data_IF_917942524086
#
_entry.id   IF_917942524086
#
_cell.length_a   1.000
_cell.length_b   1.000
_cell.length_c   1.000
_cell.angle_alpha   90.00
_cell.angle_beta   90.00
_cell.angle_gamma   90.00
#
_symmetry.space_group_name_H-M   'P 1'
#
loop_
_entity.id
_entity.type
_entity.pdbx_description
1 polymer ?
#
# COMPACT_ATOMS: atom_id res chain seq x y z
N UNK A 1 24.21 -83.52 -3.17
CA UNK A 1 24.22 -82.96 -4.88
C UNK A 1 24.38 -81.70 -4.23
N UNK A 2 25.75 -81.65 -5.58
CA UNK A 2 26.19 -80.21 -5.77
C UNK A 2 26.23 -78.98 -4.64
N UNK A 3 27.66 -78.62 -4.09
CA UNK A 3 27.73 -77.47 -4.79
C UNK A 3 27.28 -76.15 -4.13
N UNK A 4 28.42 -75.19 -3.08
CA UNK A 4 29.06 -74.35 -3.53
C UNK A 4 29.23 -72.97 -3.62
N UNK A 5 29.61 -71.93 -3.00
CA UNK A 5 30.22 -70.56 -3.15
C UNK A 5 29.40 -69.71 -3.69
N UNK A 6 29.71 -68.21 -3.63
CA UNK A 6 30.99 -67.23 -2.73
C UNK A 6 30.51 -66.40 -2.74
N UNK A 7 31.15 -65.27 -1.85
CA UNK A 7 32.25 -64.56 -1.16
C UNK A 7 32.56 -63.61 -3.14
N UNK A 8 32.33 -62.26 -2.83
CA UNK A 8 32.87 -61.10 -3.53
C UNK A 8 32.59 -60.13 -3.54
N UNK A 9 32.39 -58.97 -2.86
CA UNK A 9 33.67 -58.27 -2.86
C UNK A 9 33.67 -57.43 -4.31
N UNK A 10 33.50 -55.96 -4.14
CA UNK A 10 33.95 -55.06 -5.19
C UNK A 10 34.93 -54.98 -5.91
N UNK A 11 35.01 -54.44 -7.00
CA UNK A 11 35.88 -53.52 -7.81
C UNK A 11 36.05 -52.10 -7.43
N UNK A 12 37.06 -51.65 -7.13
CA UNK A 12 37.49 -50.59 -6.69
C UNK A 12 38.30 -49.22 -8.04
N UNK A 13 38.42 -48.18 -8.20
CA UNK A 13 38.85 -47.13 -8.84
C UNK A 13 39.67 -47.20 -9.95
N UNK A 14 39.24 -45.97 -11.22
CA UNK A 14 39.56 -44.79 -10.79
C UNK A 14 38.64 -43.55 -11.53
N UNK A 15 38.10 -42.70 -11.17
CA UNK A 15 39.42 -41.28 -10.45
C UNK A 15 39.76 -40.74 -12.02
N UNK A 16 39.25 -39.75 -11.99
CA UNK A 16 39.60 -38.09 -12.41
C UNK A 16 38.01 -37.35 -12.64
N UNK A 17 38.87 -35.90 -12.01
CA UNK A 17 38.32 -34.62 -12.04
C UNK A 17 37.33 -34.39 -13.15
N UNK A 18 36.86 -33.22 -12.65
CA UNK A 18 35.52 -32.11 -13.45
C UNK A 18 34.22 -31.61 -12.54
N UNK A 19 34.41 -30.64 -12.15
CA UNK A 19 33.11 -29.32 -12.25
C UNK A 19 31.84 -29.65 -11.68
N UNK A 20 31.73 -28.47 -11.29
CA UNK A 20 30.47 -27.93 -10.72
C UNK A 20 29.47 -28.41 -9.65
N UNK A 21 30.08 -27.85 -8.32
CA UNK A 21 29.27 -27.83 -7.57
C UNK A 21 27.70 -26.62 -8.14
N UNK A 22 27.13 -27.66 -8.29
CA UNK A 22 25.53 -26.66 -8.35
C UNK A 22 25.15 -26.37 -6.84
N UNK A 23 25.43 -25.30 -6.86
CA UNK A 23 25.15 -24.41 -5.71
C UNK A 23 23.18 -24.67 -5.22
N UNK A 24 23.12 -25.67 -4.58
CA UNK A 24 21.28 -25.79 -3.86
C UNK A 24 21.48 -24.67 -2.96
N UNK A 25 21.09 -23.40 -4.15
CA UNK A 25 20.49 -22.33 -2.74
C UNK A 25 19.16 -22.76 -2.21
N UNK A 26 19.58 -21.81 -1.07
CA UNK A 26 18.41 -22.56 0.56
C UNK A 26 17.09 -21.98 -0.09
N UNK A 27 16.42 -23.13 0.12
CA UNK A 27 14.72 -22.42 -0.24
C UNK A 27 14.29 -21.82 1.31
N UNK A 28 14.02 -20.36 1.51
CA UNK A 28 13.57 -19.77 2.25
C UNK A 28 13.27 -18.70 1.22
N UNK A 29 11.74 -18.64 0.95
CA UNK A 29 11.01 -17.20 0.01
C UNK A 29 10.14 -16.75 1.01
N UNK A 30 11.09 -16.33 2.29
CA UNK A 30 10.51 -15.05 3.41
C UNK A 30 11.13 -13.85 3.08
N UNK A 31 10.77 -12.69 3.04
CA UNK A 31 11.01 -11.35 2.82
C UNK A 31 11.24 -10.87 4.51
N UNK A 32 10.48 -11.13 5.01
CA UNK A 32 10.41 -11.29 6.45
C UNK A 32 11.96 -10.34 7.38
N UNK A 33 11.94 -9.59 8.19
CA UNK A 33 12.94 -9.76 8.99
C UNK A 33 13.01 -10.76 9.65
N UNK A 34 14.49 -11.20 9.93
CA UNK A 34 14.76 -11.96 11.22
C UNK A 34 14.94 -11.85 12.42
N UNK A 35 14.44 -11.87 13.28
CA UNK A 35 14.81 -11.43 14.97
C UNK A 35 15.01 -12.71 15.52
N UNK A 36 16.24 -12.89 16.11
CA UNK A 36 16.74 -13.94 17.04
C UNK A 36 16.11 -13.49 18.33
N UNK A 37 15.64 -14.69 18.60
CA UNK A 37 15.57 -14.72 20.71
C UNK A 37 16.54 -15.40 21.12
N UNK A 38 16.92 -14.68 22.47
CA UNK A 38 17.77 -15.31 23.20
C UNK A 38 17.37 -15.42 24.66
N UNK A 39 17.01 -16.42 24.90
CA UNK A 39 16.30 -16.84 26.73
C UNK A 39 16.39 -18.02 26.80
N UNK A 40 16.89 -18.72 28.21
CA UNK A 40 17.03 -20.06 28.87
C UNK A 40 15.04 -20.50 28.81
N UNK A 41 14.38 -19.65 28.99
CA UNK A 41 13.00 -19.69 29.45
C UNK A 41 12.07 -20.66 28.02
N UNK A 42 11.93 -21.83 27.81
CA UNK A 42 11.09 -22.29 26.54
C UNK A 42 10.07 -21.53 26.61
N UNK A 43 9.19 -21.19 27.67
CA UNK A 43 8.02 -20.79 27.28
C UNK A 43 8.20 -18.93 27.33
N UNK A 44 8.93 -18.61 27.37
CA UNK A 44 9.78 -17.09 27.12
C UNK A 44 9.65 -16.92 25.44
N UNK A 45 10.77 -18.29 25.44
CA UNK A 45 10.53 -18.21 23.39
C UNK A 45 9.50 -18.32 23.02
N UNK A 46 8.50 -19.59 23.41
CA UNK A 46 7.67 -19.79 22.95
C UNK A 46 6.30 -18.71 22.51
N UNK A 47 5.97 -18.00 23.69
CA UNK A 47 5.63 -16.28 23.78
C UNK A 47 5.70 -15.55 22.90
N UNK A 48 7.37 -14.78 22.89
CA UNK A 48 7.60 -14.01 21.73
C UNK A 48 7.65 -14.21 20.16
N UNK A 49 7.80 -15.99 20.55
CA UNK A 49 7.53 -16.20 18.81
C UNK A 49 6.48 -16.05 18.45
N UNK A 50 5.35 -16.09 18.98
CA UNK A 50 4.01 -16.25 19.33
C UNK A 50 3.36 -15.08 18.49
N UNK A 51 3.72 -14.23 19.57
CA UNK A 51 3.13 -12.58 18.91
C UNK A 51 4.60 -12.10 18.27
N UNK A 52 5.32 -12.49 17.47
CA UNK A 52 6.14 -12.34 16.30
C UNK A 52 6.07 -12.48 14.87
N UNK A 53 5.44 -13.95 14.98
CA UNK A 53 5.20 -14.58 13.99
C UNK A 53 4.35 -14.22 12.89
N UNK A 54 3.84 -13.12 13.34
CA UNK A 54 2.89 -12.19 12.09
C UNK A 54 3.90 -11.93 11.18
N UNK A 55 4.53 -10.94 11.86
CA UNK A 55 5.45 -9.65 11.67
C UNK A 55 7.02 -10.07 11.40
N UNK A 56 7.23 -10.90 11.43
CA UNK A 56 8.92 -11.18 11.66
C UNK A 56 9.48 -12.81 11.13
N UNK A 57 10.56 -13.04 10.46
CA UNK A 57 10.91 -14.48 10.69
C UNK A 57 11.57 -14.52 12.20
N UNK A 58 11.41 -15.47 13.13
CA UNK A 58 11.53 -15.88 14.00
C UNK A 58 12.77 -17.20 14.43
N UNK A 59 13.80 -16.58 14.75
CA UNK A 59 14.86 -17.75 15.29
C UNK A 59 14.99 -17.57 16.79
N UNK A 60 15.31 -18.62 17.62
CA UNK A 60 15.53 -18.83 18.72
C UNK A 60 16.86 -19.66 19.24
N UNK A 61 17.01 -18.97 20.51
CA UNK A 61 18.25 -19.67 21.44
C UNK A 61 18.06 -19.61 22.40
N UNK A 62 18.80 -21.10 22.75
CA UNK A 62 18.36 -21.08 24.52
C UNK A 62 19.46 -20.68 25.31
N UNK A 63 20.74 -20.07 24.69
CA UNK A 63 21.81 -19.98 25.42
C UNK A 63 22.45 -19.02 24.53
N UNK A 64 23.38 -18.30 24.90
CA UNK A 64 24.39 -17.39 24.36
C UNK A 64 25.33 -17.68 23.15
N UNK A 65 26.11 -19.06 23.62
CA UNK A 65 26.87 -19.84 22.15
C UNK A 65 26.13 -20.39 21.27
N UNK A 66 24.77 -20.94 21.65
CA UNK A 66 23.63 -20.92 20.44
C UNK A 66 23.55 -20.07 19.72
N UNK A 67 23.26 -18.57 20.04
CA UNK A 67 23.43 -17.23 19.57
C UNK A 67 24.21 -16.48 18.89
N UNK A 68 25.36 -17.22 19.06
CA UNK A 68 26.70 -16.23 18.55
C UNK A 68 26.52 -17.70 17.07
N UNK A 69 26.63 -19.24 17.10
CA UNK A 69 26.41 -19.53 16.15
C UNK A 69 25.62 -19.32 15.04
N UNK A 70 24.24 -18.74 15.49
CA UNK A 70 23.49 -18.50 14.69
C UNK A 70 23.63 -17.28 13.67
N UNK A 71 24.12 -16.48 14.59
CA UNK A 71 24.67 -15.09 14.21
C UNK A 71 25.93 -15.42 12.98
N UNK A 72 27.05 -16.42 13.33
CA UNK A 72 27.42 -16.63 12.04
C UNK A 72 27.29 -17.37 11.52
N UNK A 73 26.17 -18.28 10.91
CA UNK A 73 25.66 -18.85 10.03
C UNK A 73 24.61 -18.55 9.21
N UNK A 74 23.64 -17.87 9.95
CA UNK A 74 22.32 -17.25 9.19
C UNK A 74 22.18 -15.66 9.17
N UNK A 75 21.59 -14.88 8.42
CA UNK A 75 21.27 -13.57 8.38
C UNK A 75 20.09 -13.12 9.58
N UNK A 76 20.58 -12.66 10.24
CA UNK A 76 19.71 -12.10 11.81
C UNK A 76 19.67 -10.51 11.51
N UNK A 77 18.49 -10.14 11.48
CA UNK A 77 18.54 -8.71 10.98
C UNK A 77 18.30 -7.88 12.85
N UNK A 78 17.87 -8.45 14.20
CA UNK A 78 17.87 -8.06 14.85
C UNK A 78 18.06 -9.35 16.29
N UNK A 79 18.63 -8.92 17.41
CA UNK A 79 18.79 -9.91 18.41
C UNK A 79 17.85 -9.38 19.54
N UNK A 80 16.36 -10.20 20.03
CA UNK A 80 16.00 -9.75 21.60
C UNK A 80 16.81 -10.81 22.51
N UNK A 81 17.68 -10.36 23.44
CA UNK A 81 18.79 -10.69 24.70
C UNK A 81 18.11 -10.93 25.94
N UNK A 82 18.08 -11.72 26.83
CA UNK A 82 17.66 -11.55 27.75
C UNK A 82 19.10 -11.46 28.76
N UNK A 83 18.87 -10.67 29.91
CA UNK A 83 19.73 -10.05 31.10
C UNK A 83 20.20 -11.30 31.80
N UNK A 84 18.99 -12.02 32.02
CA UNK A 84 19.28 -13.31 33.72
C UNK A 84 19.36 -14.54 32.87
N UNK A 85 20.46 -15.21 32.08
CA UNK A 85 20.39 -16.05 32.07
C UNK A 85 21.42 -17.30 32.82
N UNK A 86 21.02 -18.52 33.31
CA UNK A 86 22.14 -19.16 33.59
C UNK A 86 23.16 -19.43 32.83
N UNK A 87 24.33 -19.33 33.12
CA UNK A 87 25.69 -19.47 33.02
C UNK A 87 26.42 -18.79 31.95
N UNK A 88 25.87 -17.83 31.61
CA UNK A 88 26.51 -16.51 31.05
C UNK A 88 25.91 -15.49 31.46
N UNK A 89 26.51 -14.00 31.42
CA UNK A 89 26.20 -12.76 31.47
C UNK A 89 25.48 -12.07 29.95
N UNK A 90 24.21 -11.65 30.09
CA UNK A 90 23.73 -11.17 28.72
C UNK A 90 24.38 -9.59 28.33
N UNK A 91 25.39 -9.28 29.32
CA UNK A 91 25.89 -8.07 28.45
C UNK A 91 27.59 -9.03 28.12
N UNK A 92 28.03 -10.04 28.13
CA UNK A 92 28.84 -10.43 27.81
C UNK A 92 28.79 -10.82 26.15
N UNK A 93 27.85 -11.63 25.93
CA UNK A 93 26.94 -12.02 24.64
C UNK A 93 26.87 -11.13 23.72
N UNK A 94 26.49 -9.46 24.29
CA UNK A 94 26.17 -8.31 23.80
C UNK A 94 27.14 -8.35 23.32
N UNK A 95 28.52 -7.91 24.33
CA UNK A 95 29.91 -7.15 23.37
C UNK A 95 30.36 -8.73 21.89
N UNK A 96 30.22 -9.53 22.33
CA UNK A 96 30.66 -10.60 21.74
C UNK A 96 29.60 -10.60 20.40
N UNK A 97 28.20 -10.22 19.92
CA UNK A 97 27.38 -10.20 19.13
C UNK A 97 27.88 -8.87 18.62
N UNK A 98 28.37 -7.36 19.10
CA UNK A 98 28.95 -6.41 18.70
C UNK A 98 30.08 -6.46 18.01
N UNK A 99 31.39 -7.21 18.55
CA UNK A 99 32.50 -7.38 17.81
C UNK A 99 32.18 -8.19 16.65
N UNK A 100 31.13 -8.86 16.52
CA UNK A 100 30.54 -10.13 15.10
C UNK A 100 30.50 -9.25 14.22
N UNK A 101 29.49 -8.63 14.61
CA UNK A 101 28.53 -7.55 13.68
C UNK A 101 28.29 -6.10 14.51
N UNK A 102 29.11 -5.04 14.17
CA UNK A 102 28.97 -3.64 15.49
C UNK A 102 27.61 -3.04 14.78
N UNK A 103 26.99 -3.54 13.82
CA UNK A 103 25.77 -2.21 13.89
C UNK A 103 24.38 -3.74 13.62
N UNK A 104 24.12 -4.90 14.31
CA UNK A 104 23.68 -6.15 14.32
C UNK A 104 22.65 -5.08 16.10
N UNK A 105 21.43 -4.56 16.28
CA UNK A 105 20.67 -4.27 16.81
C UNK A 105 20.53 -5.51 17.74
N UNK A 106 20.39 -5.02 19.05
CA UNK A 106 20.38 -5.85 19.97
C UNK A 106 19.71 -5.26 21.58
N UNK A 107 18.48 -5.65 21.15
CA UNK A 107 17.61 -5.35 22.45
C UNK A 107 17.69 -6.14 23.84
N UNK A 108 18.14 -5.55 24.88
CA UNK A 108 18.24 -6.26 26.12
C UNK A 108 16.75 -6.40 26.66
N UNK A 109 16.36 -7.69 27.09
CA UNK A 109 15.10 -8.14 27.79
C UNK A 109 15.50 -8.34 29.46
N UNK A 110 15.43 -7.36 30.21
CA UNK A 110 15.35 -6.96 31.42
C UNK A 110 14.43 -7.34 32.59
N UNK A 111 14.04 -8.38 33.78
CA UNK A 111 13.99 -8.29 34.56
C UNK A 111 14.22 -6.90 35.84
N UNK A 112 14.91 -6.39 35.62
CA UNK A 112 15.58 -5.21 36.66
C UNK A 112 15.15 -3.78 36.28
N UNK A 113 14.26 -3.13 37.09
CA UNK A 113 14.08 -1.67 36.73
C UNK A 113 15.58 -0.81 37.33
N UNK A 114 16.96 -0.94 37.61
CA UNK A 114 18.04 -0.30 37.91
C UNK A 114 18.63 0.21 36.84
N UNK A 115 18.72 1.78 37.01
CA UNK A 115 19.12 2.59 36.19
C UNK A 115 20.71 2.24 35.61
N UNK A 116 21.86 1.58 37.09
CA UNK A 116 22.91 1.34 36.30
C UNK A 116 23.70 0.08 35.71
N UNK A 117 22.45 -1.06 35.42
CA UNK A 117 22.04 -2.12 34.22
C UNK A 117 22.16 -1.45 32.89
N UNK A 118 21.18 -0.80 32.81
CA UNK A 118 20.60 0.12 31.38
C UNK A 118 21.81 1.24 30.51
N UNK A 119 22.31 1.64 31.71
CA UNK A 119 23.57 2.59 31.48
C UNK A 119 24.55 1.54 31.31
N UNK A 120 24.95 0.65 31.66
CA UNK A 120 25.83 -0.32 31.33
C UNK A 120 25.66 -1.16 29.80
N UNK A 121 24.34 -1.16 29.26
CA UNK A 121 23.75 -2.29 27.99
C UNK A 121 24.31 -1.27 27.19
N UNK A 122 23.77 0.26 27.35
CA UNK A 122 24.09 1.36 26.58
C UNK A 122 25.20 1.49 25.98
N UNK A 123 26.13 1.43 26.86
CA UNK A 123 27.31 1.82 26.57
C UNK A 123 28.32 0.19 25.98
N UNK A 124 27.63 -0.47 26.14
CA UNK A 124 28.39 -1.73 25.11
C UNK A 124 27.72 -2.05 23.95
N UNK A 125 26.78 -1.10 23.49
CA UNK A 125 26.23 -0.92 22.05
C UNK A 125 24.59 -1.16 21.99
N UNK A 126 23.93 -1.61 23.15
CA UNK A 126 23.10 -2.04 22.84
C UNK A 126 21.82 -0.90 22.56
N UNK A 127 21.07 -1.82 21.64
CA UNK A 127 19.96 -0.50 20.78
C UNK A 127 18.80 -0.05 21.48
N UNK A 128 18.68 -0.78 22.18
CA UNK A 128 17.35 -0.17 23.37
C UNK A 128 17.29 -1.79 24.73
N UNK A 129 16.31 -1.43 25.38
CA UNK A 129 15.76 -2.55 26.65
C UNK A 129 14.26 -2.12 26.67
N UNK A 130 13.53 -3.57 27.22
CA UNK A 130 12.22 -3.51 27.41
C UNK A 130 12.54 -4.16 29.07
N UNK A 131 11.60 -4.03 29.42
CA UNK A 131 11.40 -4.50 30.93
C UNK A 131 10.56 -5.20 30.93
N UNK A 132 11.09 -6.57 31.50
CA UNK A 132 9.78 -8.14 31.61
C UNK A 132 8.49 -7.46 33.15
N UNK A 133 7.61 -7.78 32.94
CA UNK A 133 6.89 -8.10 32.06
C UNK A 133 6.67 -7.03 31.05
N UNK A 134 6.49 -7.21 29.62
CA UNK A 134 6.80 -6.13 28.96
C UNK A 134 5.29 -6.22 27.81
N UNK A 135 4.52 -5.14 27.31
CA UNK A 135 3.49 -5.11 26.34
C UNK A 135 4.05 -5.35 25.04
N UNK A 136 2.77 -6.24 24.01
CA UNK A 136 3.46 -6.52 23.06
C UNK A 136 3.91 -5.36 22.28
N UNK A 137 2.85 -4.23 22.42
CA UNK A 137 2.81 -3.14 21.54
C UNK A 137 4.27 -2.41 21.80
N UNK A 138 4.85 -2.28 22.98
CA UNK A 138 5.91 -1.78 23.88
C UNK A 138 7.15 -2.33 22.86
N UNK A 139 7.00 -4.10 22.93
CA UNK A 139 8.29 -4.87 22.22
C UNK A 139 8.43 -4.60 20.92
N UNK A 140 6.99 -4.56 20.03
CA UNK A 140 7.14 -4.34 19.35
C UNK A 140 7.68 -2.69 18.21
N UNK A 141 7.38 -1.86 18.90
CA UNK A 141 7.81 -0.48 19.34
C UNK A 141 9.27 -0.69 18.89
N UNK A 142 10.14 -1.37 20.23
CA UNK A 142 11.40 -1.69 20.51
C UNK A 142 12.21 -1.44 18.83
N UNK A 143 11.21 -2.78 18.60
CA UNK A 143 11.90 -4.07 17.39
C UNK A 143 11.90 -2.66 16.42
N UNK A 144 10.75 -2.77 15.78
CA UNK A 144 10.70 -1.76 14.90
C UNK A 144 12.37 -0.79 14.79
N UNK A 145 11.86 0.37 15.98
CA UNK A 145 12.85 1.52 15.98
C UNK A 145 14.15 0.99 15.60
N UNK A 146 14.62 -0.21 16.65
CA UNK A 146 15.79 -0.78 16.20
C UNK A 146 16.65 -1.29 14.40
N UNK A 147 15.47 -1.59 13.86
CA UNK A 147 15.77 -2.01 12.85
C UNK A 147 15.53 -0.73 12.07
N UNK A 148 14.87 0.52 11.81
CA UNK A 148 15.28 1.52 11.08
C UNK A 148 16.36 1.96 11.56
N UNK A 149 16.95 1.74 13.14
CA UNK A 149 18.10 2.40 12.96
C UNK A 149 19.57 1.68 12.41
N UNK A 150 19.54 0.88 12.35
CA UNK A 150 20.78 -0.47 11.22
C UNK A 150 20.00 -0.18 9.86
N UNK A 151 19.31 0.21 9.66
CA UNK A 151 19.13 0.47 7.83
C UNK A 151 19.54 1.69 7.83
N UNK A 152 19.61 3.08 8.75
CA UNK A 152 19.76 4.12 8.41
C UNK A 152 21.26 4.21 8.29
N UNK A 153 22.14 3.70 9.44
CA UNK A 153 23.70 3.24 9.50
C UNK A 153 24.27 2.80 8.40
N UNK A 154 23.54 1.34 7.66
CA UNK A 154 24.56 0.67 6.41
C UNK A 154 24.35 1.09 5.07
N UNK A 155 23.72 2.74 5.23
CA UNK A 155 23.82 3.04 3.65
C UNK A 155 23.02 2.58 2.48
N UNK A 156 22.14 1.27 3.26
CA UNK A 156 21.70 0.66 2.30
C UNK A 156 20.65 1.33 1.02
N UNK A 157 20.69 1.47 -0.03
CA UNK A 157 20.22 2.03 -0.65
C UNK A 157 18.36 2.11 -0.67
N UNK A 158 18.24 3.02 -0.40
CA UNK A 158 16.54 3.76 -0.11
C UNK A 158 15.67 3.48 -1.43
N UNK A 159 15.48 1.79 -1.95
CA UNK A 159 14.32 1.02 -2.28
C UNK A 159 13.43 0.47 -1.62
N UNK A 160 13.86 0.32 -0.38
CA UNK A 160 12.55 -0.34 0.56
C UNK A 160 12.52 1.10 1.63
N UNK A 161 12.65 1.97 2.07
CA UNK A 161 12.16 2.74 2.93
C UNK A 161 11.43 3.66 2.51
N UNK A 162 11.25 3.82 0.92
CA UNK A 162 9.97 4.79 0.42
C UNK A 162 8.70 4.60 0.36
N UNK A 163 8.59 3.07 0.83
CA UNK A 163 7.31 2.36 1.23
C UNK A 163 6.84 2.90 2.56
N UNK A 164 7.98 2.39 3.45
CA UNK A 164 7.88 2.47 5.35
C UNK A 164 7.44 3.75 5.62
N UNK A 165 8.53 4.71 4.81
CA UNK A 165 8.34 6.25 5.59
C UNK A 165 7.06 6.39 5.56
N UNK A 166 6.60 6.28 4.47
CA UNK A 166 4.89 6.47 4.04
C UNK A 166 4.09 5.91 4.58
N UNK A 167 4.26 5.04 5.64
CA UNK A 167 3.63 4.17 6.07
C UNK A 167 3.28 4.51 7.81
N UNK A 168 4.14 5.18 8.08
CA UNK A 168 4.04 5.68 9.66
C UNK A 168 3.06 7.01 9.73
N UNK A 169 2.47 7.08 8.99
CA UNK A 169 0.99 8.37 9.41
C UNK A 169 -0.06 7.78 9.09
N UNK A 170 -1.18 8.10 9.79
CA UNK A 170 -2.65 7.16 9.41
C UNK A 170 -2.63 7.61 8.20
N UNK A 171 -2.32 7.44 7.24
CA UNK A 171 -2.59 7.72 6.04
C UNK A 171 -4.26 6.82 5.39
N UNK A 172 -5.39 7.71 5.55
CA UNK A 172 -6.17 7.56 4.51
C UNK A 172 -5.59 7.66 3.36
N UNK A 173 -5.76 6.88 2.01
CA UNK A 173 -5.21 7.09 0.96
C UNK A 173 -5.93 8.11 0.37
N UNK A 174 -5.41 9.11 -0.37
CA UNK A 174 -5.69 10.35 -1.24
C UNK A 174 -5.32 9.98 -2.27
N UNK A 175 -6.32 9.74 -3.03
CA UNK A 175 -6.66 9.63 -4.86
C UNK A 175 -6.92 10.93 -5.41
N UNK A 176 -5.90 11.20 -6.12
CA UNK A 176 -6.23 12.64 -6.94
C UNK A 176 -6.75 11.84 -8.56
N UNK A 177 -7.81 12.33 -9.26
CA UNK A 177 -7.70 11.81 -10.65
C UNK A 177 -7.72 13.48 -11.33
N UNK A 178 -6.98 13.74 -12.83
CA UNK A 178 -6.72 14.62 -13.15
C UNK A 178 -7.34 14.35 -14.91
N UNK A 179 -8.14 15.22 -15.35
CA UNK A 179 -8.44 15.34 -16.50
C UNK A 179 -9.40 14.47 -17.02
N UNK A 180 -9.36 13.81 -18.14
CA UNK A 180 -10.88 13.11 -18.82
C UNK A 180 -11.81 13.83 -18.87
N UNK A 181 -13.06 12.92 -19.18
CA UNK A 181 -14.52 14.01 -18.94
C UNK A 181 -15.26 14.03 -17.32
N UNK A 182 -16.16 15.04 -17.20
CA UNK A 182 -16.78 15.40 -15.38
C UNK A 182 -17.16 13.90 -15.67
N UNK A 183 -17.94 13.18 -15.98
CA UNK A 183 -18.90 12.34 -16.00
C UNK A 183 -17.84 10.74 -15.35
N UNK A 184 -16.66 10.77 -16.19
CA UNK A 184 -15.85 9.87 -15.79
C UNK A 184 -15.13 10.11 -14.29
N UNK A 185 -14.51 11.22 -14.18
CA UNK A 185 -14.34 12.12 -12.87
C UNK A 185 -15.02 11.68 -11.60
N UNK A 186 -16.27 11.86 -12.20
CA UNK A 186 -17.46 12.00 -11.02
C UNK A 186 -18.32 10.57 -10.85
N UNK A 187 -18.01 9.62 -11.33
CA UNK A 187 -18.28 8.50 -11.56
C UNK A 187 -17.28 7.39 -10.72
N UNK A 188 -16.36 7.78 -10.87
CA UNK A 188 -14.73 7.35 -10.19
C UNK A 188 -14.63 7.47 -8.95
N UNK A 189 -15.10 8.69 -8.64
CA UNK A 189 -14.74 9.50 -7.80
C UNK A 189 -16.09 8.91 -6.68
N UNK A 190 -17.86 8.91 -6.86
CA UNK A 190 -18.12 8.50 -6.16
C UNK A 190 -17.85 6.80 -5.77
N UNK A 191 -17.09 6.01 -6.83
CA UNK A 191 -16.93 4.66 -5.87
C UNK A 191 -16.25 4.76 -5.17
N UNK A 192 -15.44 4.91 -5.61
CA UNK A 192 -13.49 4.83 -4.33
C UNK A 192 -13.72 6.27 -3.35
N UNK A 193 -15.19 6.80 -3.25
CA UNK A 193 -15.22 7.33 -2.19
C UNK A 193 -15.38 6.71 -0.43
N UNK A 194 -16.21 5.52 -0.56
CA UNK A 194 -16.23 4.46 0.20
C UNK A 194 -15.38 3.77 0.63
N UNK A 195 -13.91 3.55 -0.10
CA UNK A 195 -12.53 2.81 0.16
C UNK A 195 -11.30 3.85 0.51
N UNK A 196 -11.53 5.19 -0.58
CA UNK A 196 -10.29 5.83 -0.32
C UNK A 196 -11.11 7.46 -0.32
N UNK A 197 -10.26 8.73 0.12
CA UNK A 197 -10.27 9.98 0.08
C UNK A 197 -9.89 10.31 -1.65
N UNK A 198 -10.81 10.87 -2.30
CA UNK A 198 -10.87 11.11 -3.97
C UNK A 198 -11.01 12.49 -4.27
N UNK A 199 -9.63 13.46 -4.70
CA UNK A 199 -10.17 14.39 -5.26
C UNK A 199 -10.19 14.43 -6.72
N UNK A 200 -11.23 15.31 -7.22
CA UNK A 200 -11.41 15.67 -9.15
C UNK A 200 -10.16 16.97 -9.42
N UNK A 201 -10.15 16.67 -10.70
CA UNK A 201 -9.49 18.14 -11.10
C UNK A 201 -9.57 17.87 -12.46
N UNK A 202 -10.55 19.01 -13.50
CA UNK A 202 -11.05 19.20 -14.51
C UNK A 202 -9.52 19.37 -15.43
N UNK A 203 -8.54 20.07 -15.08
CA UNK A 203 -7.45 20.15 -15.77
C UNK A 203 -6.18 20.21 -14.67
N UNK A 204 -5.06 19.95 -15.57
CA UNK A 204 -3.66 19.78 -15.43
C UNK A 204 -2.99 20.72 -14.37
N UNK A 205 -3.48 22.24 -14.52
CA UNK A 205 -3.15 22.83 -13.67
C UNK A 205 -3.89 23.18 -12.51
N UNK A 206 -5.62 22.88 -12.42
CA UNK A 206 -5.95 22.59 -11.24
C UNK A 206 -5.05 21.03 -10.33
N UNK A 207 -5.14 20.49 -11.01
CA UNK A 207 -4.23 19.00 -10.54
C UNK A 207 -2.63 19.29 -10.24
N UNK A 208 -2.19 20.60 -10.49
CA UNK A 208 -1.05 20.81 -10.37
C UNK A 208 -1.20 21.89 -8.57
N UNK A 209 -2.03 22.52 -8.23
CA UNK A 209 -2.59 23.20 -7.47
C UNK A 209 -2.90 21.95 -6.19
N UNK A 210 -3.96 21.27 -6.56
CA UNK A 210 -4.40 20.42 -5.67
C UNK A 210 -3.58 19.37 -5.05
N UNK A 211 -2.35 19.11 -6.03
CA UNK A 211 -1.09 17.99 -5.66
C UNK A 211 -0.84 18.54 -4.60
N UNK A 212 -0.24 20.00 -4.25
CA UNK A 212 0.41 20.74 -3.31
C UNK A 212 -0.21 20.50 -1.92
N UNK A 213 -1.40 20.89 -2.16
CA UNK A 213 -2.61 21.22 -0.89
C UNK A 213 -2.70 19.35 -0.40
N UNK A 214 -2.74 18.67 -1.08
CA UNK A 214 -3.66 17.40 -0.92
C UNK A 214 -2.26 16.18 -1.04
N UNK A 215 -1.58 16.21 -1.34
CA UNK A 215 -0.11 15.46 -1.63
C UNK A 215 -0.98 14.27 -1.52
N UNK A 216 -0.89 13.71 -2.35
CA UNK A 216 -2.14 12.68 -3.06
C UNK A 216 -1.04 11.20 -2.54
N UNK A 217 -1.25 10.44 -2.51
CA UNK A 217 -0.60 8.86 -2.65
C UNK A 217 -0.83 8.26 -3.60
N UNK A 218 -1.70 8.95 -4.62
CA UNK A 218 -1.59 8.10 -5.90
C UNK A 218 -2.74 8.99 -6.91
N UNK A 219 -2.07 9.35 -8.16
CA UNK A 219 -2.46 9.70 -9.32
C UNK A 219 -2.90 9.28 -10.57
N UNK A 220 -4.25 9.64 -10.99
CA UNK A 220 -4.69 9.05 -11.80
C UNK A 220 -4.97 9.65 -13.15
N UNK A 221 -4.29 9.92 -14.17
CA UNK A 221 -3.97 10.98 -15.20
C UNK A 221 -4.92 10.66 -16.23
N UNK A 222 -5.89 11.14 -16.84
CA UNK A 222 -6.53 11.08 -18.02
C UNK A 222 -6.43 12.31 -18.84
N UNK A 223 -5.64 11.94 -20.24
CA UNK A 223 -5.17 12.97 -21.50
C UNK A 223 -5.83 12.32 -22.56
N UNK A 224 -6.53 13.47 -23.22
CA UNK A 224 -6.73 12.55 -24.93
C UNK A 224 -5.95 12.74 -25.54
N UNK A 225 -4.54 13.46 -25.15
CA UNK A 225 -3.31 13.05 -26.15
C UNK A 225 -2.22 13.52 -25.21
N UNK A 226 -0.72 12.93 -25.52
CA UNK A 226 0.33 12.87 -25.49
C UNK A 226 0.65 14.84 -25.21
N UNK A 227 0.52 15.65 -24.74
CA UNK A 227 0.34 16.78 -24.62
C UNK A 227 1.91 17.33 -23.78
N UNK A 228 2.72 18.44 -23.87
CA UNK A 228 3.83 18.84 -23.80
C UNK A 228 3.05 19.04 -21.98
N UNK A 229 1.97 19.34 -21.80
CA UNK A 229 1.30 20.08 -20.71
C UNK A 229 1.17 18.77 -19.46
N UNK A 230 1.34 17.55 -20.09
CA UNK A 230 1.02 15.81 -19.28
C UNK A 230 2.39 16.29 -19.12
N UNK A 231 3.47 15.98 -19.46
CA UNK A 231 5.10 16.20 -19.63
C UNK A 231 5.72 16.96 -18.28
N UNK A 232 4.89 18.01 -18.77
CA UNK A 232 5.34 19.28 -17.61
C UNK A 232 4.49 18.74 -16.22
N UNK A 233 2.98 18.32 -16.14
CA UNK A 233 3.08 17.95 -14.89
C UNK A 233 2.76 16.92 -14.54
N UNK A 234 3.63 15.75 -14.90
CA UNK A 234 4.36 14.54 -14.64
C UNK A 234 5.71 14.63 -14.04
N UNK A 235 6.60 15.72 -14.20
CA UNK A 235 7.97 16.31 -14.31
C UNK A 235 7.69 17.51 -12.74
N UNK A 236 6.72 17.63 -12.68
CA UNK A 236 6.19 18.75 -11.49
C UNK A 236 5.84 17.85 -10.28
N UNK A 237 4.98 16.66 -10.45
CA UNK A 237 4.41 15.61 -9.94
C UNK A 237 5.48 15.25 -9.23
N UNK A 238 6.60 14.21 -9.90
CA UNK A 238 8.03 13.70 -9.50
C UNK A 238 8.82 14.70 -8.95
N UNK A 239 8.88 15.59 -9.23
CA UNK A 239 9.49 16.47 -8.44
C UNK A 239 9.23 16.77 -7.05
N UNK A 240 8.14 17.15 -6.97
CA UNK A 240 7.64 17.53 -5.45
C UNK A 240 7.10 16.36 -4.54
N UNK A 241 7.16 15.03 -5.12
CA UNK A 241 6.40 13.60 -4.89
C UNK A 241 7.09 12.40 -5.65
N UNK A 242 8.02 12.21 -5.69
CA UNK A 242 8.59 11.17 -6.19
C UNK A 242 8.41 10.04 -6.10
N UNK A 243 7.70 10.08 -5.04
CA UNK A 243 7.35 8.08 -4.52
C UNK A 243 5.66 8.24 -4.74
N UNK A 244 5.13 9.11 -5.44
CA UNK A 244 3.71 8.95 -5.67
C UNK A 244 3.54 8.00 -6.94
N UNK A 245 2.86 7.50 -7.18
CA UNK A 245 2.42 6.42 -8.34
C UNK A 245 1.81 7.19 -8.74
N UNK A 246 2.05 6.88 -10.23
CA UNK A 246 1.21 7.20 -11.30
C UNK A 246 0.40 6.99 -12.11
N UNK A 247 -0.70 6.54 -12.84
CA UNK A 247 -1.36 5.80 -13.94
C UNK A 247 -2.14 6.81 -15.29
N UNK A 248 -1.41 6.51 -16.05
CA UNK A 248 -1.64 7.56 -17.08
C UNK A 248 -3.17 6.38 -18.07
N UNK A 249 -3.89 7.10 -18.06
CA UNK A 249 -4.98 6.78 -19.25
C UNK A 249 -4.83 8.06 -20.93
N UNK A 250 -4.10 7.43 -21.50
CA UNK A 250 -3.86 8.20 -23.07
C UNK A 250 -4.30 7.41 -24.07
N UNK A 251 -4.79 7.82 -25.24
CA UNK A 251 -5.10 7.97 -26.52
C UNK A 251 -3.87 7.42 -27.75
N UNK A 252 -3.26 7.69 -26.78
CA UNK A 252 -1.87 8.16 -27.67
C UNK A 252 -0.16 7.70 -27.09
N UNK A 253 0.34 7.08 -28.01
CA UNK A 253 1.60 5.35 -27.51
C UNK A 253 2.88 6.59 -26.94
N UNK A 254 2.93 7.69 -26.95
CA UNK A 254 4.09 8.08 -27.14
C UNK A 254 4.26 9.05 -25.38
N UNK A 255 4.24 8.68 -24.64
CA UNK A 255 4.58 9.10 -23.75
C UNK A 255 6.23 8.89 -23.15
N UNK A 256 7.20 8.19 -23.96
CA UNK A 256 8.31 8.16 -23.39
C UNK A 256 8.77 6.86 -23.53
N UNK A 257 10.11 6.72 -23.68
CA UNK A 257 10.86 5.63 -23.48
C UNK A 257 10.14 4.62 -21.72
N UNK A 258 10.43 3.62 -21.32
CA UNK A 258 10.47 2.76 -20.15
C UNK A 258 11.13 3.49 -19.06
N UNK A 259 12.19 3.95 -19.41
CA UNK A 259 13.21 4.69 -18.56
C UNK A 259 12.44 6.06 -18.10
N UNK A 260 12.34 6.19 -18.71
CA UNK A 260 11.00 8.05 -18.41
C UNK A 260 9.75 7.40 -18.04
N UNK A 261 9.06 6.39 -17.82
CA UNK A 261 7.92 5.68 -17.34
C UNK A 261 8.32 5.76 -15.63
N UNK A 262 9.46 4.93 -15.63
CA UNK A 262 10.24 4.61 -14.28
C UNK A 262 10.37 6.15 -13.49
N UNK A 263 11.48 6.74 -14.16
CA UNK A 263 12.10 7.68 -13.82
C UNK A 263 10.89 9.08 -12.91
N UNK A 264 9.88 8.97 -13.76
CA UNK A 264 8.30 9.78 -13.28
C UNK A 264 7.25 9.04 -12.19
N UNK A 265 8.14 7.79 -11.87
CA UNK A 265 7.42 6.90 -11.17
C UNK A 265 5.76 6.45 -11.96
N UNK A 266 6.09 5.86 -13.33
CA UNK A 266 4.32 6.15 -13.56
C UNK A 266 4.42 4.29 -13.92
N UNK A 267 3.40 3.75 -13.24
CA UNK A 267 3.21 2.34 -12.97
C UNK A 267 2.36 1.20 -13.66
N UNK A 268 1.91 2.45 -15.02
CA UNK A 268 0.95 1.75 -16.29
C UNK A 268 0.58 3.18 -16.68
N UNK A 269 0.30 2.41 -18.13
CA UNK A 269 -0.38 3.45 -18.95
C UNK A 269 -1.47 2.20 -19.76
N UNK A 270 -2.74 2.98 -19.68
CA UNK A 270 -4.50 2.42 -20.05
C UNK A 270 -4.64 3.47 -21.55
N UNK A 271 -5.47 2.61 -22.91
CA UNK A 271 -5.53 2.77 -23.34
C UNK A 271 -6.94 3.19 -23.59
N UNK A 272 -7.77 3.87 -23.98
CA UNK A 272 -8.89 4.11 -24.28
C UNK A 272 -9.87 3.26 -25.29
N UNK A 273 -10.52 2.05 -25.45
CA UNK A 273 -11.71 2.60 -24.39
C UNK A 273 -11.04 1.41 -23.01
N UNK A 274 -11.19 1.91 -21.68
CA UNK A 274 -10.42 1.61 -20.58
C UNK A 274 -11.77 1.15 -19.68
N UNK A 275 -11.79 0.19 -19.31
CA UNK A 275 -12.87 -0.90 -18.58
C UNK A 275 -13.19 -0.26 -16.88
N UNK A 276 -13.65 0.25 -16.41
CA UNK A 276 -13.91 0.73 -15.10
C UNK A 276 -13.61 -0.60 -13.86
N UNK A 277 -13.76 -1.90 -14.03
CA UNK A 277 -13.51 -2.86 -13.48
C UNK A 277 -11.58 -2.99 -13.56
N UNK A 278 -11.23 -3.18 -14.62
CA UNK A 278 -9.77 -2.83 -14.90
C UNK A 278 -9.32 -1.61 -14.26
N UNK A 279 -9.38 -0.30 -14.60
CA UNK A 279 -9.19 0.55 -14.13
C UNK A 279 -8.93 0.67 -12.17
N UNK A 280 -10.03 0.15 -11.51
CA UNK A 280 -9.89 -0.05 -10.22
C UNK A 280 -9.18 -0.89 -9.62
N UNK A 281 -9.07 -2.27 -10.55
CA UNK A 281 -8.38 -3.60 -10.18
C UNK A 281 -6.58 -2.88 -9.97
N UNK A 282 -6.37 -1.72 -10.96
CA UNK A 282 -4.47 -1.20 -11.01
C UNK A 282 -5.03 -0.32 -9.84
N UNK A 283 -5.85 0.48 -9.81
CA UNK A 283 -5.47 1.79 -8.49
C UNK A 283 -5.38 0.86 -7.66
N UNK A 284 -5.84 -0.24 -7.29
CA UNK A 284 -6.06 -0.88 -6.13
C UNK A 284 -4.71 -1.46 -6.04
N UNK A 285 -3.83 -2.26 -6.87
CA UNK A 285 -2.67 -2.81 -7.09
C UNK A 285 -1.55 -1.39 -6.70
N UNK A 286 -1.80 -0.88 -6.39
CA UNK A 286 -1.02 0.41 -6.75
C UNK A 286 -1.21 0.80 -4.83
N UNK A 287 -2.28 0.78 -4.24
CA UNK A 287 -2.43 0.91 -2.70
C UNK A 287 -1.56 0.10 -2.19
N UNK A 288 -0.97 -0.03 -1.31
CA UNK A 288 -0.07 -1.19 -0.31
C UNK A 288 -1.27 -1.65 0.11
N UNK A 289 -1.28 -2.87 1.03
CA UNK A 289 -1.44 -3.80 1.53
C UNK A 289 -1.50 -2.94 2.91
N UNK A 290 -2.29 -2.01 3.68
CA UNK A 290 -2.37 -1.56 4.83
C UNK A 290 -3.93 -0.86 5.14
N UNK A 291 -3.97 -1.11 6.95
CA UNK A 291 -5.46 -0.01 7.23
C UNK A 291 -5.67 1.53 6.99
N UNK A 292 -5.21 1.66 5.75
CA UNK A 292 -5.50 2.86 4.65
C UNK A 292 -6.71 3.20 4.00
N UNK A 293 -7.75 1.90 3.91
CA UNK A 293 -8.55 1.98 3.59
C UNK A 293 -10.25 2.34 4.29
N UNK A 294 -10.80 3.67 4.12
CA UNK A 294 -11.83 3.98 5.00
C UNK A 294 -13.12 2.97 5.05
N UNK A 295 -12.65 1.66 4.17
CA UNK A 295 -13.72 -0.07 3.91
C UNK A 295 -12.88 -0.91 3.00
N UNK A 296 -13.71 -1.68 2.28
CA UNK A 296 -13.08 -2.27 1.13
C UNK A 296 -12.88 -1.85 0.03
N UNK A 297 -11.96 -2.23 -0.57
CA UNK A 297 -11.84 -1.60 -2.30
C UNK A 297 -12.85 -2.31 -3.19
N UNK A 298 -13.58 -1.59 -3.82
CA UNK A 298 -14.32 -1.55 -4.76
C UNK A 298 -14.11 -3.03 -5.71
N UNK A 299 -14.71 -3.67 -5.91
CA UNK A 299 -14.95 -5.00 -7.22
C UNK A 299 -16.34 -4.97 -7.84
N UNK A 300 -16.31 -4.53 -9.01
CA UNK A 300 -16.97 -4.32 -10.09
C UNK A 300 -17.09 -5.85 -10.93
N UNK A 301 -18.33 -6.38 -10.66
CA UNK A 301 -18.93 -6.92 -11.97
C UNK A 301 -19.08 -6.51 -13.27
N UNK A 302 -19.11 -7.17 -14.30
CA UNK A 302 -19.16 -6.53 -15.86
C UNK A 302 -19.58 -5.87 -15.53
N UNK A 303 -21.43 -6.56 -15.30
CA UNK A 303 -22.81 -5.68 -15.86
C UNK A 303 -22.77 -4.57 -14.72
N UNK A 304 -22.40 -3.99 -13.32
CA UNK A 304 -22.68 -3.00 -13.13
C UNK A 304 -20.99 -1.88 -13.53
N UNK A 305 -19.76 -2.84 -14.06
CA UNK A 305 -18.96 -2.04 -15.05
C UNK A 305 -19.33 -1.30 -16.25
N UNK A 306 -19.88 -1.89 -16.85
CA UNK A 306 -20.49 -1.46 -17.93
C UNK A 306 -21.86 -0.62 -17.70
N UNK A 307 -22.78 -0.57 -16.65
CA UNK A 307 -23.85 0.44 -16.19
C UNK A 307 -23.01 1.48 -15.65
N UNK A 308 -21.48 1.56 -14.63
CA UNK A 308 -21.01 2.86 -14.30
C UNK A 308 -21.01 3.79 -15.63
N UNK A 309 -20.37 2.80 -17.01
CA UNK A 309 -19.55 3.69 -18.12
C UNK A 309 -20.81 4.13 -19.14
N UNK A 310 -21.77 3.80 -19.02
CA UNK A 310 -23.07 4.57 -19.43
C UNK A 310 -23.25 5.54 -18.69
N UNK A 311 -23.35 5.35 -17.76
CA UNK A 311 -23.73 6.39 -16.57
C UNK A 311 -22.76 7.88 -16.90
N UNK A 312 -21.34 7.36 -16.44
CA UNK A 312 -20.22 8.50 -17.09
C UNK A 312 -20.16 9.18 -18.67
N UNK A 313 -21.29 8.34 -19.13
CA UNK A 313 -21.52 9.31 -20.77
C UNK A 313 -23.08 9.80 -20.85
N UNK A 314 -23.64 9.72 -20.07
CA UNK A 314 -25.10 9.90 -20.07
C UNK A 314 -25.79 10.46 -18.40
N UNK A 315 -24.77 11.31 -17.84
CA UNK A 315 -24.83 11.75 -16.60
C UNK A 315 -26.07 12.35 -16.43
N UNK A 316 -25.96 13.60 -17.65
CA UNK A 316 -27.11 14.51 -17.90
C UNK A 316 -29.24 14.51 -18.28
N UNK A 317 -28.76 12.60 -18.43
CA UNK A 317 -30.33 12.10 -19.20
C UNK A 317 -31.01 11.96 -18.11
N UNK A 318 -32.82 11.59 -18.39
CA UNK A 318 -33.48 10.94 -17.47
C UNK A 318 -32.79 9.69 -17.89
N UNK A 319 -32.85 8.56 -17.43
CA UNK A 319 -31.91 6.85 -17.23
C UNK A 319 -32.84 6.34 -16.26
N UNK A 320 -33.34 5.35 -16.59
CA UNK A 320 -34.51 4.46 -15.92
C UNK A 320 -33.65 3.06 -15.24
N UNK A 321 -33.76 2.34 -14.71
CA UNK A 321 -32.75 1.08 -14.15
C UNK A 321 -33.00 -0.04 -15.45
N UNK A 322 -34.60 -0.10 -16.34
CA UNK A 322 -35.39 -0.72 -16.96
C UNK A 322 -34.52 -0.35 -18.52
N UNK A 323 -34.17 1.07 -19.17
CA UNK A 323 -33.11 1.33 -19.91
C UNK A 323 -32.05 1.10 -19.86
N UNK A 324 -31.00 0.95 -19.11
CA UNK A 324 -30.12 0.56 -18.68
C UNK A 324 -29.74 -0.93 -18.56
N UNK A 325 -30.94 -1.97 -18.24
CA UNK A 325 -30.71 -3.02 -17.97
C UNK A 325 -30.80 -4.13 -19.71
N UNK A 326 -31.93 -2.61 -20.78
CA UNK A 326 -31.52 -3.18 -21.94
C UNK A 326 -30.57 -3.41 -22.59
N UNK A 327 -29.64 -2.33 -22.02
CA UNK A 327 -28.18 -2.31 -22.80
C UNK A 327 -27.10 -3.24 -22.14
N UNK A 328 -27.30 -4.04 -21.09
CA UNK A 328 -26.60 -4.92 -20.00
C UNK A 328 -26.87 -6.43 -20.25
N UNK A 329 -28.42 -6.72 -21.28
CA UNK A 329 -28.95 -7.97 -21.64
C UNK A 329 -29.11 -8.53 -20.11
N UNK A 330 -29.76 -7.91 -19.12
CA UNK A 330 -30.28 -8.47 -17.80
C UNK A 330 -30.99 -7.78 -16.99
N UNK A 331 -31.95 -8.36 -16.43
CA UNK A 331 -33.50 -8.20 -16.03
C UNK A 331 -32.59 -6.58 -15.12
N UNK A 332 -33.87 -5.94 -15.40
CA UNK A 332 -33.87 -4.31 -14.14
C UNK A 332 -33.92 -4.76 -12.87
N UNK A 333 -34.80 -6.10 -12.70
CA UNK A 333 -34.26 -6.29 -10.94
C UNK A 333 -33.24 -6.85 -10.73
N UNK A 334 -32.42 -7.78 -11.66
CA UNK A 334 -31.44 -8.29 -11.20
C UNK A 334 -30.21 -7.05 -11.59
N UNK A 335 -30.22 -6.42 -12.41
CA UNK A 335 -28.99 -5.24 -12.31
C UNK A 335 -29.71 -3.96 -11.03
N UNK A 336 -30.81 -4.27 -10.46
CA UNK A 336 -30.65 -3.52 -9.34
C UNK A 336 -30.39 -3.64 -8.08
N UNK A 337 -30.32 -5.33 -8.18
CA UNK A 337 -29.99 -6.19 -7.06
C UNK A 337 -28.10 -5.89 -7.11
N UNK A 338 -27.56 -6.50 -8.09
CA UNK A 338 -26.46 -6.17 -8.39
C UNK A 338 -25.65 -4.95 -7.95
N UNK A 339 -26.33 -3.71 -8.62
CA UNK A 339 -25.77 -2.27 -8.31
C UNK A 339 -25.68 -1.85 -6.86
N UNK A 340 -27.21 -2.50 -6.01
CA UNK A 340 -26.92 -2.17 -4.66
C UNK A 340 -26.05 -3.21 -3.80
N UNK A 341 -25.61 -4.62 -4.35
CA UNK A 341 -24.71 -5.43 -3.75
C UNK A 341 -23.38 -4.54 -3.78
N UNK A 342 -22.78 -4.42 -5.04
CA UNK A 342 -21.33 -3.90 -5.61
C UNK A 342 -21.58 -2.20 -5.24
N UNK A 343 -22.18 -1.58 -5.37
CA UNK A 343 -22.03 -0.45 -4.90
C UNK A 343 -22.81 0.47 -3.58
N UNK A 344 -23.71 -0.58 -2.97
CA UNK A 344 -24.32 -0.40 -1.69
C UNK A 344 -25.31 0.53 -1.54
N UNK A 345 -25.97 1.60 -2.92
CA UNK A 345 -26.91 2.23 -2.76
C UNK A 345 -27.69 2.21 -4.16
N UNK A 346 -28.98 2.67 -4.74
CA UNK A 346 -29.34 2.52 -5.73
C UNK A 346 -29.04 2.97 -6.76
N UNK A 347 -28.98 2.94 -8.32
CA UNK A 347 -28.32 3.33 -9.26
C UNK A 347 -29.21 4.84 -9.19
N UNK A 348 -30.41 5.48 -8.96
CA UNK A 348 -30.89 6.79 -8.80
C UNK A 348 -29.71 7.40 -7.82
N UNK A 349 -29.81 6.98 -6.85
CA UNK A 349 -29.20 7.32 -5.68
C UNK A 349 -27.39 7.82 -6.39
N UNK A 350 -27.12 7.10 -6.99
CA UNK A 350 -25.41 7.19 -7.24
C UNK A 350 -25.35 7.93 -8.64
N UNK A 351 -26.30 8.21 -9.42
CA UNK A 351 -26.61 9.17 -10.59
C UNK A 351 -26.84 10.62 -10.00
N UNK A 352 -27.06 10.83 -8.86
CA UNK A 352 -27.64 11.84 -7.80
C UNK A 352 -26.60 12.50 -7.48
N UNK A 353 -25.54 11.10 -6.89
CA UNK A 353 -24.49 11.72 -6.62
C UNK A 353 -23.20 12.03 -7.47
N UNK A 354 -23.60 11.59 -8.25
CA UNK A 354 -22.33 11.80 -9.39
C UNK A 354 -22.41 13.48 -9.93
N UNK A 355 -23.73 13.61 -10.70
CA UNK A 355 -24.06 15.12 -10.59
C UNK A 355 -23.84 15.61 -9.55
N UNK A 356 -24.16 15.24 -8.37
CA UNK A 356 -23.62 16.54 -7.42
C UNK A 356 -22.07 16.76 -7.42
N UNK A 357 -21.62 15.60 -7.28
CA UNK A 357 -19.66 16.07 -7.75
C UNK A 357 -19.25 16.39 -8.74
N UNK A 358 -20.24 16.34 -10.01
CA UNK A 358 -20.05 17.39 -10.76
C UNK A 358 -20.24 19.06 -10.89
N UNK A 359 -21.56 18.92 -10.12
CA UNK A 359 -21.89 20.58 -9.61
C UNK A 359 -20.90 21.27 -8.83
N UNK A 360 -20.23 20.15 -7.81
CA UNK A 360 -19.40 21.30 -7.35
C UNK A 360 -18.12 21.21 -7.79
N UNK A 361 -17.57 20.61 -8.97
CA UNK A 361 -16.34 21.07 -9.86
C UNK A 361 -17.02 22.16 -10.37
N UNK A 362 -17.69 21.95 -10.91
CA UNK A 362 -18.58 23.55 -11.50
C UNK A 362 -18.44 24.79 -10.83
N UNK A 363 -19.01 24.85 -9.52
CA UNK A 363 -19.29 25.43 -8.61
C UNK A 363 -17.92 26.41 -8.06
N UNK A 364 -17.00 25.43 -7.96
CA UNK A 364 -15.62 25.73 -7.48
C UNK A 364 -15.06 26.28 -8.75
N UNK A 365 -15.11 26.11 -9.63
CA UNK A 365 -13.69 26.78 -11.38
C UNK A 365 -14.66 27.60 -12.31
N UNK A 366 -15.97 28.13 -12.16
CA UNK A 366 -16.74 28.61 -13.00
C UNK A 366 -17.41 29.78 -12.25
N UNK A 367 -17.90 30.81 -13.31
CA UNK A 367 -18.98 31.53 -12.87
C UNK A 367 -20.21 31.24 -13.00
N UNK A 368 -20.77 30.05 -13.76
CA UNK A 368 -21.46 29.72 -14.12
C UNK A 368 -23.14 29.62 -13.02
N UNK A 369 -24.20 30.28 -13.89
CA UNK A 369 -25.25 30.47 -12.49
C UNK A 369 -25.90 29.16 -12.27
N UNK A 370 -26.29 28.69 -11.03
CA UNK A 370 -26.82 27.95 -10.37
C UNK A 370 -27.93 26.78 -11.52
N UNK A 371 -28.85 27.69 -12.00
CA UNK A 371 -30.09 27.36 -13.26
C UNK A 371 -29.09 26.85 -13.99
N UNK A 372 -28.00 27.22 -14.87
CA UNK A 372 -27.11 26.73 -15.62
C UNK A 372 -26.93 25.13 -15.40
N UNK A 373 -26.42 25.08 -14.63
CA UNK A 373 -26.03 24.20 -14.07
C UNK A 373 -26.73 22.91 -13.94
N UNK A 374 -27.45 23.46 -12.87
CA UNK A 374 -29.21 21.96 -12.99
C UNK A 374 -29.48 21.80 -14.32
N UNK A 375 -29.60 22.93 -15.50
CA UNK A 375 -30.32 22.12 -16.59
C UNK A 375 -28.75 21.30 -17.62
N UNK A 376 -27.67 21.89 -16.99
CA UNK A 376 -26.56 20.88 -18.02
C UNK A 376 -26.53 19.28 -17.13
N UNK A 377 -26.49 19.62 -15.78
CA UNK A 377 -26.86 18.32 -15.55
C UNK A 377 -28.08 17.02 -15.10
N UNK A 378 -29.26 17.62 -15.71
CA UNK A 378 -30.18 17.13 -16.09
C UNK A 378 -30.91 17.15 -14.75
N UNK A 379 -30.88 18.09 -13.88
CA UNK A 379 -31.73 18.22 -12.50
C UNK A 379 -33.18 18.84 -13.23
N UNK A 380 -34.25 18.62 -12.90
CA UNK A 380 -35.70 19.23 -13.06
C UNK A 380 -35.52 20.67 -13.05
N UNK A 381 -35.20 21.09 -11.66
CA UNK A 381 -35.16 22.61 -11.25
C UNK A 381 -33.96 23.21 -10.75
N UNK A 382 -33.21 24.41 -10.62
CA UNK A 382 -32.70 25.04 -9.17
C UNK A 382 -33.27 24.59 -7.88
N UNK A 383 -34.07 23.89 -7.13
CA UNK A 383 -34.55 24.00 -5.85
C UNK A 383 -34.31 22.61 -5.84
N UNK A 384 -34.50 21.72 -6.82
CA UNK A 384 -34.12 20.23 -6.75
C UNK A 384 -32.26 20.22 -6.69
N UNK A 385 -31.73 20.83 -7.48
CA UNK A 385 -29.93 21.21 -7.00
C UNK A 385 -29.94 21.24 -5.91
N UNK A 386 -30.39 22.13 -5.39
CA UNK A 386 -29.89 23.23 -4.32
C UNK A 386 -30.13 22.26 -2.79
N UNK A 387 -31.33 21.42 -3.07
CA UNK A 387 -31.54 20.57 -2.27
C UNK A 387 -30.99 19.38 -1.82
N UNK A 388 -30.56 19.00 -3.12
CA UNK A 388 -29.95 17.26 -3.02
C UNK A 388 -28.56 17.95 -2.85
N UNK A 389 -27.91 18.85 -3.51
CA UNK A 389 -26.41 19.28 -3.28
C UNK A 389 -26.33 19.84 -2.10
N UNK A 390 -27.20 20.25 -1.17
CA UNK A 390 -27.40 20.31 0.20
C UNK A 390 -27.01 19.22 1.50
N UNK A 391 -28.37 18.42 0.98
CA UNK A 391 -28.27 16.74 1.34
C UNK A 391 -27.14 16.02 1.49
N UNK A 392 -26.55 16.29 0.66
CA UNK A 392 -25.35 15.44 0.29
C UNK A 392 -23.37 16.01 0.83
N UNK A 393 -23.58 17.17 0.52
CA UNK A 393 -22.31 17.86 1.03
C UNK A 393 -22.62 18.81 2.34
N UNK A 394 -23.66 18.55 2.65
CA UNK A 394 -23.71 19.21 3.90
C UNK A 394 -24.40 20.96 3.87
N UNK A 395 -23.98 21.39 2.89
CA UNK A 395 -24.18 22.99 2.39
C UNK A 395 -24.58 23.10 1.08
N UNK A 396 -25.37 24.68 1.56
CA UNK A 396 -25.74 25.37 -0.09
C UNK A 396 -25.09 25.39 -1.02
N UNK A 397 -25.11 25.51 -2.16
CA UNK A 397 -24.43 25.85 -3.80
C UNK A 397 -23.54 26.90 -3.37
N UNK A 398 -24.37 27.91 -3.07
CA UNK A 398 -23.48 29.51 -2.45
C UNK A 398 -22.95 29.56 -1.60
N UNK A 399 -23.01 28.77 -0.63
CA UNK A 399 -21.83 28.52 0.75
C UNK A 399 -20.94 27.89 0.10
N UNK A 400 -20.82 26.58 -0.57
CA UNK A 400 -19.78 25.91 -1.41
C UNK A 400 -19.17 27.01 -2.14
N UNK A 401 -19.30 27.31 -3.22
CA UNK A 401 -18.34 28.51 -3.90
C UNK A 401 -17.90 29.26 -3.29
N UNK A 402 -18.43 30.12 -2.46
CA UNK A 402 -17.73 31.25 -1.62
C UNK A 402 -16.42 30.39 -0.74
N UNK A 403 -16.89 29.09 -0.62
CA UNK A 403 -15.56 28.36 0.56
C UNK A 403 -13.86 28.06 -0.64
N UNK A 404 -14.69 28.30 -2.36
CA UNK A 404 -13.87 27.35 -3.14
C UNK A 404 -13.40 28.57 -3.85
N UNK A 405 -12.87 29.90 -3.49
CA UNK A 405 -12.78 30.90 -4.57
C UNK A 405 -11.89 31.53 -3.33
#
# INVERSE_FOLDING_TARGET
MKARRGHAQVPVVPGEAGEILEDRAPAHSDTRPVVLIVDDDAGIRDALRFALDESYAVLDAPHGRSALDIVRTERVDLVLLDILMPEVDGLEILQELKALEPDLPVIMLTAVKTVRTTVAAMKLGASDYVTKPFQEDELLAAIRQALEQRARRLGVPAERDRADRDARLPRTYRLLLVGGDPGWRATLAVVLARATSVETSATLMDGLNDMLRLRPTCVVLNVKRSTAEAGRFLGALNAQLPACPVLVVCDDVYLGTPSVWESLNIRGVLRPPVRFDDLLSRIGALLPPGNGLNGPWPRLGEFVGRTIAHLSQHYDQELTVESIAELTDISASHLAHLFRSEIGMSVRDYLTRVRVTIAQDLLAHTDDKLEAIATSLGFADTSHLAHVFQRITGRPPSAYRRSTR
#
